data_IF_835829510773
#
_entry.id   IF_835829510773
#
_cell.length_a   1.000
_cell.length_b   1.000
_cell.length_c   1.000
_cell.angle_alpha   90.00
_cell.angle_beta   90.00
_cell.angle_gamma   90.00
#
_symmetry.space_group_name_H-M   'P 1'
#
loop_
_entity.id
_entity.type
_entity.pdbx_description
1 polymer ?
#
# COMPACT_ATOMS: atom_id res chain seq x y z
N UNK A 1 -4.14 12.36 41.05
CA UNK A 1 -3.82 12.60 39.39
C UNK A 1 -3.29 10.68 39.31
N UNK A 2 -3.62 9.44 39.01
CA UNK A 2 -3.64 8.69 38.75
C UNK A 2 -3.04 8.61 37.70
N UNK A 3 -1.51 7.77 37.97
CA UNK A 3 -0.06 7.56 36.83
C UNK A 3 -1.03 5.96 36.51
N UNK A 4 -1.31 6.10 35.21
CA UNK A 4 -2.08 5.23 34.36
C UNK A 4 -0.44 4.54 34.13
N UNK A 5 -0.86 2.93 35.27
CA UNK A 5 0.00 1.96 35.00
C UNK A 5 0.39 1.42 33.55
N UNK A 6 2.09 1.82 32.74
CA UNK A 6 1.93 1.09 31.76
C UNK A 6 2.14 -0.43 31.70
N UNK A 7 1.06 -0.72 30.94
CA UNK A 7 0.84 -1.76 30.10
C UNK A 7 2.66 -2.79 29.93
N UNK A 8 2.78 -3.97 30.81
CA UNK A 8 4.12 -4.77 30.72
C UNK A 8 4.82 -5.11 29.38
N UNK A 9 5.93 -4.15 29.59
CA UNK A 9 6.53 -4.32 27.73
C UNK A 9 6.89 -6.11 27.77
N UNK A 10 5.29 -6.61 27.19
CA UNK A 10 5.81 -8.31 26.65
C UNK A 10 6.79 -8.24 25.97
N UNK A 11 7.23 -9.30 25.71
CA UNK A 11 8.47 -10.10 25.46
C UNK A 11 8.09 -10.24 23.54
N UNK A 12 7.43 -8.98 23.10
CA UNK A 12 7.11 -8.74 21.97
C UNK A 12 8.19 -8.31 20.81
N UNK A 13 8.32 -9.06 19.73
CA UNK A 13 9.28 -8.51 18.75
C UNK A 13 9.29 -7.41 18.58
N UNK A 14 10.84 -6.14 18.07
CA UNK A 14 10.92 -5.33 18.35
C UNK A 14 10.56 -4.68 16.79
N UNK A 15 10.27 -4.99 16.06
CA UNK A 15 9.63 -4.41 14.65
C UNK A 15 7.68 -4.97 14.52
N UNK A 16 6.70 -4.25 14.17
CA UNK A 16 5.53 -4.28 13.43
C UNK A 16 5.66 -4.13 12.10
N UNK A 17 5.40 -5.27 11.36
CA UNK A 17 5.26 -5.18 9.97
C UNK A 17 3.43 -4.82 9.86
N UNK A 18 3.37 -4.34 8.60
CA UNK A 18 1.89 -4.30 8.12
C UNK A 18 1.67 -4.07 6.77
N UNK A 19 0.77 -3.78 6.01
CA UNK A 19 0.79 -3.62 4.98
C UNK A 19 0.07 -2.32 4.81
N UNK A 20 0.68 -1.65 4.18
CA UNK A 20 0.24 -0.24 4.01
C UNK A 20 -0.69 -0.20 2.53
N UNK A 21 -1.98 0.33 2.23
CA UNK A 21 -2.29 0.80 1.30
C UNK A 21 -3.00 2.53 1.36
N UNK A 22 -2.23 2.75 0.17
CA UNK A 22 -2.16 4.02 -0.12
C UNK A 22 -3.00 4.36 -1.90
N UNK A 23 -3.20 5.61 -1.87
CA UNK A 23 -4.15 6.10 -2.63
C UNK A 23 -3.87 7.36 -3.28
N UNK A 24 -3.31 7.29 -4.97
CA UNK A 24 -2.77 8.46 -5.62
C UNK A 24 -1.67 9.17 -4.78
N UNK A 25 -0.94 8.84 -4.12
CA UNK A 25 0.03 9.30 -3.07
C UNK A 25 1.22 8.81 -2.93
N UNK A 26 2.53 9.66 -3.00
CA UNK A 26 3.84 9.41 -2.99
C UNK A 26 4.14 8.13 -1.87
N UNK A 27 4.99 7.33 -1.21
CA UNK A 27 5.30 6.00 -0.87
C UNK A 27 6.11 6.98 0.66
N UNK A 28 7.00 8.16 0.34
CA UNK A 28 7.54 8.89 1.23
C UNK A 28 6.33 9.68 1.99
N UNK A 29 5.72 10.24 1.38
CA UNK A 29 4.88 10.67 1.68
C UNK A 29 3.96 10.53 2.86
N UNK A 30 3.02 9.33 2.27
CA UNK A 30 2.86 8.32 3.39
C UNK A 30 3.21 7.91 4.37
N UNK A 31 4.57 7.83 4.80
CA UNK A 31 5.54 7.53 5.62
C UNK A 31 5.40 8.86 6.78
N UNK A 32 6.13 9.09 5.85
CA UNK A 32 5.62 10.69 6.77
C UNK A 32 4.48 11.22 7.72
N UNK A 33 3.35 10.59 6.82
CA UNK A 33 1.93 10.82 7.50
C UNK A 33 1.47 9.92 8.48
N UNK A 34 1.95 8.63 8.11
CA UNK A 34 2.17 8.11 9.21
C UNK A 34 3.04 8.25 10.38
N UNK A 35 4.25 8.59 10.34
CA UNK A 35 4.66 8.94 11.41
C UNK A 35 4.52 10.01 12.09
N UNK A 36 3.41 11.29 11.93
CA UNK A 36 3.32 11.85 12.64
C UNK A 36 1.84 11.63 13.43
N UNK A 37 1.19 10.39 12.76
CA UNK A 37 -0.02 9.85 12.80
C UNK A 37 0.17 9.14 14.18
N UNK A 38 1.52 8.25 14.42
CA UNK A 38 1.44 7.18 15.44
C UNK A 38 2.74 7.79 16.15
N UNK A 39 2.76 8.83 16.55
CA UNK A 39 3.78 9.67 16.65
C UNK A 39 5.38 8.71 16.95
N UNK A 40 5.75 8.96 16.12
CA UNK A 40 7.10 8.13 16.08
C UNK A 40 8.00 8.85 15.28
N UNK A 41 9.43 8.81 15.02
CA UNK A 41 9.97 9.20 13.87
C UNK A 41 9.92 8.62 12.63
N UNK A 42 10.29 9.37 11.49
CA UNK A 42 9.96 9.00 10.03
C UNK A 42 11.15 7.62 10.25
N UNK A 43 12.67 7.79 10.78
CA UNK A 43 13.45 6.86 10.57
C UNK A 43 13.42 5.43 11.40
N UNK A 44 11.95 5.27 11.52
CA UNK A 44 11.53 4.75 12.45
C UNK A 44 10.69 3.33 11.68
N UNK A 45 10.50 4.15 10.64
CA UNK A 45 9.28 3.64 9.60
C UNK A 45 10.20 2.91 8.14
N UNK A 46 10.40 1.66 7.57
CA UNK A 46 10.94 1.65 6.70
C UNK A 46 10.20 0.46 5.50
N UNK A 47 10.72 0.50 4.46
CA UNK A 47 10.32 -0.21 3.29
C UNK A 47 10.55 -1.49 2.89
N UNK A 48 10.50 -1.98 2.11
CA UNK A 48 11.07 -3.16 1.03
C UNK A 48 11.65 -2.44 -0.17
N UNK A 49 11.21 -1.39 -0.61
CA UNK A 49 11.35 -0.44 -1.69
C UNK A 49 9.86 0.02 -2.02
N UNK A 50 9.61 0.83 -3.00
CA UNK A 50 8.89 2.40 -3.12
C UNK A 50 7.77 1.60 -4.08
N UNK A 51 6.51 2.35 -4.36
CA UNK A 51 5.04 1.84 -4.99
C UNK A 51 4.70 3.44 -5.82
N UNK A 52 4.11 3.12 -7.10
CA UNK A 52 3.93 4.48 -7.79
C UNK A 52 2.77 5.06 -7.11
N UNK A 53 3.13 6.46 -7.23
CA UNK A 53 2.29 7.34 -6.83
C UNK A 53 0.78 7.37 -7.00
N UNK A 54 0.97 7.18 -8.58
CA UNK A 54 -0.76 7.33 -9.05
C UNK A 54 -1.13 5.80 -8.48
N UNK A 55 -2.64 5.82 -8.28
CA UNK A 55 -3.72 4.63 -8.12
C UNK A 55 -3.38 4.14 -6.76
N UNK A 56 -4.28 2.79 -6.87
CA UNK A 56 -3.96 2.15 -5.36
C UNK A 56 -3.06 1.27 -5.45
N UNK A 57 -2.43 1.36 -4.10
CA UNK A 57 -0.88 0.98 -3.87
C UNK A 57 -0.46 0.65 -2.73
N UNK A 58 -0.62 -1.45 -2.83
CA UNK A 58 -0.27 -2.00 -1.11
C UNK A 58 1.24 -2.15 -1.29
N UNK A 59 1.83 -2.09 -0.11
CA UNK A 59 2.86 -2.54 0.38
C UNK A 59 2.92 -2.82 1.93
N UNK A 60 4.50 -3.58 2.20
CA UNK A 60 4.76 -4.11 3.13
C UNK A 60 5.92 -2.61 3.55
N UNK A 61 5.41 -2.19 4.96
CA UNK A 61 6.48 -1.56 5.94
C UNK A 61 6.91 -2.02 7.19
N UNK A 62 7.83 -1.61 7.66
CA UNK A 62 7.94 -2.15 9.30
C UNK A 62 7.66 -0.95 9.69
N UNK A 63 7.53 -0.91 11.26
CA UNK A 63 7.73 0.05 11.90
C UNK A 63 8.63 -0.40 13.36
N UNK A 64 9.54 0.23 14.05
CA UNK A 64 10.27 -0.25 14.72
C UNK A 64 9.60 0.23 16.18
N UNK A 65 8.81 -0.37 16.82
CA UNK A 65 8.02 0.10 17.81
C UNK A 65 7.94 0.39 19.07
N UNK A 66 8.82 0.56 19.69
CA UNK A 66 9.42 0.83 21.05
C UNK A 66 8.83 0.56 21.89
N UNK A 67 7.61 1.30 22.23
CA UNK A 67 6.30 0.28 23.34
C UNK A 67 5.15 0.60 22.99
N UNK A 68 5.13 0.52 21.56
CA UNK A 68 3.52 0.92 20.95
C UNK A 68 3.35 -1.05 20.74
N UNK A 69 1.97 -1.35 20.57
CA UNK A 69 1.11 -2.42 20.27
C UNK A 69 0.37 -2.49 18.93
N UNK A 70 0.52 -3.44 18.19
CA UNK A 70 -0.21 -3.49 17.14
C UNK A 70 -1.39 -2.93 16.99
N UNK A 71 -2.63 -3.32 18.24
CA UNK A 71 -3.83 -2.42 18.39
C UNK A 71 -3.37 -1.18 18.42
N UNK A 72 -2.89 -0.49 19.34
CA UNK A 72 -2.37 0.95 19.44
C UNK A 72 -2.33 1.30 17.79
N UNK A 73 -1.01 0.34 17.21
CA UNK A 73 -0.84 1.54 16.01
C UNK A 73 -1.47 1.62 14.96
N UNK A 74 -2.87 -0.10 15.06
CA UNK A 74 -4.05 0.41 13.99
C UNK A 74 -4.79 0.99 14.35
N UNK A 75 -5.06 1.24 15.45
CA UNK A 75 -6.14 2.37 16.04
C UNK A 75 -5.80 3.98 15.71
N UNK A 76 -4.61 4.50 15.94
CA UNK A 76 -4.35 5.26 15.20
C UNK A 76 -4.07 5.18 13.84
N UNK A 77 -3.08 4.54 13.03
CA UNK A 77 -3.61 5.20 12.12
C UNK A 77 -4.93 4.97 10.86
N UNK A 78 -5.67 4.38 11.32
CA UNK A 78 -6.98 4.09 10.79
C UNK A 78 -7.98 5.08 11.14
N UNK A 79 -7.29 5.83 12.20
CA UNK A 79 -8.57 7.11 13.17
C UNK A 79 -9.40 6.35 13.79
N UNK A 80 -9.19 5.06 14.27
CA UNK A 80 -10.50 4.44 15.24
C UNK A 80 -10.79 5.43 16.16
N UNK A 81 -9.65 6.37 16.98
CA UNK A 81 -10.10 6.91 17.99
C UNK A 81 -10.68 8.23 18.22
N UNK A 82 -11.05 8.87 17.07
CA UNK A 82 -11.28 10.32 16.72
C UNK A 82 -12.90 10.43 16.31
N UNK A 83 -13.56 9.36 14.69
CA UNK A 83 -13.94 9.57 14.15
C UNK A 83 -14.66 8.50 13.26
N UNK A 84 -14.40 7.47 13.36
CA UNK A 84 -15.03 6.19 12.72
C UNK A 84 -15.09 5.37 14.00
N UNK A 85 -16.12 4.39 13.55
CA UNK A 85 -16.16 2.47 14.37
C UNK A 85 -15.14 1.96 13.45
N UNK A 86 -14.84 0.81 14.58
CA UNK A 86 -13.64 0.20 13.86
C UNK A 86 -14.78 -0.62 12.59
N UNK A 87 -15.50 -0.50 12.01
CA UNK A 87 -16.37 -1.29 10.71
C UNK A 87 -16.05 -0.15 9.66
N UNK A 88 -16.55 1.16 10.02
CA UNK A 88 -16.09 2.16 9.13
C UNK A 88 -14.48 2.38 8.86
N UNK A 89 -13.65 2.30 9.64
CA UNK A 89 -12.48 1.95 9.26
C UNK A 89 -11.81 0.91 7.79
N UNK A 90 -12.54 -0.14 8.26
CA UNK A 90 -12.10 -0.90 7.28
C UNK A 90 -13.13 -1.08 6.04
N UNK A 91 -14.23 -0.38 6.22
CA UNK A 91 -15.29 -0.05 4.73
C UNK A 91 -14.78 1.33 4.01
N UNK A 92 -14.64 2.18 5.23
CA UNK A 92 -14.54 3.72 4.46
C UNK A 92 -13.15 3.95 3.67
N UNK A 93 -13.07 4.48 2.80
CA UNK A 93 -11.61 5.44 2.54
C UNK A 93 -10.98 5.75 3.78
N UNK A 94 -9.69 5.38 4.12
CA UNK A 94 -9.04 6.11 5.30
C UNK A 94 -8.60 7.83 4.75
N UNK A 95 -8.63 8.35 5.89
CA UNK A 95 -8.09 9.77 5.63
C UNK A 95 -6.65 10.01 4.65
N UNK A 96 -7.18 11.15 3.97
CA UNK A 96 -6.09 10.88 2.60
C UNK A 96 -5.58 9.75 2.14
N UNK A 97 -6.31 8.81 2.12
CA UNK A 97 -6.05 7.64 0.90
C UNK A 97 -4.87 6.88 1.84
N UNK A 98 -4.81 6.87 3.11
CA UNK A 98 -3.68 5.95 3.27
C UNK A 98 -4.80 4.88 4.43
N UNK A 99 -4.33 3.66 4.72
CA UNK A 99 -5.01 3.18 5.37
C UNK A 99 -3.63 1.67 5.88
N UNK A 100 -3.81 1.19 6.84
CA UNK A 100 -2.93 -0.15 7.30
C UNK A 100 -3.37 -1.76 8.11
N UNK A 101 -3.12 -2.86 7.60
CA UNK A 101 -3.87 -4.02 7.80
C UNK A 101 -2.35 -4.96 8.03
N UNK A 102 -3.15 -6.32 8.65
CA UNK A 102 -2.28 -6.86 8.17
C UNK A 102 -0.67 -6.74 9.39
N UNK A 103 -1.44 -6.49 10.37
CA UNK A 103 -0.26 -6.43 11.33
C UNK A 103 0.32 -7.35 12.15
N UNK A 104 1.65 -7.45 12.07
CA UNK A 104 2.53 -8.67 12.66
C UNK A 104 3.59 -8.58 13.43
N UNK A 105 4.09 -8.93 14.52
CA UNK A 105 5.37 -8.37 15.54
C UNK A 105 6.14 -9.51 14.41
N UNK A 106 7.76 -9.33 14.47
CA UNK A 106 8.65 -9.05 13.84
C UNK A 106 10.31 -8.97 14.68
N UNK A 107 10.94 -9.99 14.00
CA UNK A 107 12.33 -10.06 14.85
C UNK A 107 13.01 -8.45 14.06
N UNK A 108 12.95 -8.75 12.87
CA UNK A 108 14.22 -7.70 11.63
C UNK A 108 12.96 -6.41 11.29
N UNK A 109 13.16 -5.53 10.78
CA UNK A 109 12.93 -4.91 10.01
C UNK A 109 12.58 -4.88 8.47
N UNK A 110 12.42 -4.42 7.22
CA UNK A 110 12.61 -4.28 6.24
C UNK A 110 14.00 -3.38 5.58
N UNK A 111 14.44 -3.72 4.69
CA UNK A 111 15.67 -2.76 3.95
C UNK A 111 15.05 -2.50 2.81
N UNK A 112 15.27 -1.53 2.11
CA UNK A 112 15.36 -1.32 1.06
C UNK A 112 16.26 -1.87 0.47
N UNK A 113 15.54 -2.73 -1.24
CA UNK A 113 15.93 -3.48 -2.14
C UNK A 113 15.68 -4.77 -1.71
N UNK A 114 14.94 -5.02 -0.51
CA UNK A 114 13.99 -6.17 0.07
C UNK A 114 13.04 -6.93 -1.15
N UNK A 115 11.92 -5.74 -1.92
CA UNK A 115 11.30 -6.04 -2.61
C UNK A 115 11.65 -7.28 -3.99
N UNK A 116 10.88 -8.04 -4.28
CA UNK A 116 11.26 -9.22 -4.98
C UNK A 116 11.02 -8.89 -6.06
N UNK A 117 9.67 -7.90 -6.25
CA UNK A 117 8.77 -7.90 -7.29
C UNK A 117 7.50 -7.27 -7.47
N UNK A 118 6.85 -6.74 -8.20
CA UNK A 118 5.43 -5.57 -8.32
C UNK A 118 4.53 -6.74 -8.91
N UNK A 119 3.51 -6.98 -8.31
CA UNK A 119 2.02 -7.27 -9.08
C UNK A 119 1.57 -6.16 -9.37
N UNK A 120 0.78 -6.39 -10.43
CA UNK A 120 -0.30 -5.18 -11.49
C UNK A 120 -1.76 -5.23 -11.24
N UNK A 121 -2.45 -5.23 -11.28
CA UNK A 121 -3.66 -5.10 -11.82
C UNK A 121 -4.41 -3.84 -12.24
N UNK A 122 -4.63 -3.72 -13.82
CA UNK A 122 -4.96 -2.92 -14.45
C UNK A 122 -5.69 -3.07 -15.22
N UNK A 123 -6.71 -2.30 -14.99
CA UNK A 123 -8.60 -2.19 -15.56
C UNK A 123 -8.16 -1.11 -16.32
N UNK A 124 -8.72 -1.65 -18.09
CA UNK A 124 -8.96 -0.89 -19.11
C UNK A 124 -9.90 -1.00 -19.44
N UNK A 125 -9.92 0.24 -19.94
CA UNK A 125 -11.59 0.94 -20.40
C UNK A 125 -11.21 0.99 -21.88
N UNK A 126 -12.36 0.67 -22.38
CA UNK A 126 -12.48 0.51 -24.29
C UNK A 126 -12.14 -0.50 -24.89
N UNK A 127 -11.01 -1.39 -24.04
CA UNK A 127 -10.25 -2.37 -24.79
C UNK A 127 -11.74 -2.91 -26.26
N UNK A 128 -12.79 -2.90 -26.11
CA UNK A 128 -13.45 -3.62 -27.62
C UNK A 128 -12.86 -2.66 -28.77
N UNK A 129 -13.01 -1.35 -28.66
CA UNK A 129 -12.42 -0.49 -29.45
C UNK A 129 -11.01 -0.47 -30.11
N UNK A 130 -9.87 -0.20 -29.29
CA UNK A 130 -8.55 -0.64 -29.58
C UNK A 130 -8.76 -1.90 -30.45
N UNK A 131 -8.70 -2.87 -29.54
CA UNK A 131 -9.01 -4.33 -30.35
C UNK A 131 -9.61 -4.36 -31.63
N UNK A 132 -10.80 -3.88 -32.02
CA UNK A 132 -11.61 -3.92 -33.27
C UNK A 132 -10.26 -2.84 -33.84
N UNK A 133 -9.89 -1.87 -33.58
CA UNK A 133 -8.49 -0.70 -34.83
C UNK A 133 -7.79 -2.09 -34.94
N UNK A 134 -7.08 -2.59 -33.66
CA UNK A 134 -5.79 -3.34 -34.02
C UNK A 134 -5.97 -4.92 -34.81
N UNK A 135 -6.92 -5.21 -34.94
CA UNK A 135 -7.33 -6.48 -35.60
C UNK A 135 -8.13 -6.08 -37.07
N UNK A 136 -8.81 -5.05 -37.02
CA UNK A 136 -9.29 -4.58 -38.17
C UNK A 136 -8.06 -3.85 -39.38
N UNK A 137 -6.68 -3.13 -38.57
CA UNK A 137 -5.60 -2.38 -39.40
C UNK A 137 -4.82 -3.84 -39.80
N UNK A 138 -4.70 -4.84 -38.86
CA UNK A 138 -3.74 -6.23 -39.34
C UNK A 138 -4.58 -6.75 -40.31
N UNK A 139 -5.92 -6.94 -40.17
CA UNK A 139 -6.74 -7.97 -41.51
C UNK A 139 -6.21 -7.50 -42.50
N UNK A 140 -6.64 -5.82 -42.83
CA UNK A 140 -6.10 -5.40 -44.31
C UNK A 140 -4.97 -5.01 -44.59
N UNK A 141 -3.60 -5.39 -43.45
CA UNK A 141 -2.20 -5.29 -44.22
C UNK A 141 -2.53 -6.76 -44.54
N UNK A 142 -2.62 -7.33 -43.68
CA UNK A 142 -2.50 -9.01 -44.67
C UNK A 142 -3.05 -9.45 -45.71
N UNK A 143 -4.47 -9.06 -46.03
CA UNK A 143 -5.10 -8.63 -47.37
C UNK A 143 -4.47 -8.34 -48.36
N UNK A 144 -4.14 -7.43 -48.20
CA UNK A 144 -3.10 -6.53 -49.14
C UNK A 144 -1.57 -7.11 -49.75
N UNK A 145 -1.08 -8.10 -48.73
CA UNK A 145 0.07 -8.33 -48.86
C UNK A 145 -0.10 -9.76 -49.49
N UNK A 146 -1.52 -10.20 -49.14
CA UNK A 146 -1.76 -11.49 -50.02
C UNK A 146 -2.05 -11.27 -51.49
N UNK A 147 -2.92 -9.89 -51.97
CA UNK A 147 -3.20 -9.52 -53.06
C UNK A 147 -2.14 -9.04 -54.31
N UNK A 148 -0.67 -8.41 -53.56
CA UNK A 148 0.66 -8.21 -53.97
C UNK A 148 1.15 -9.75 -54.40
N UNK A 149 0.88 -10.77 -53.68
CA UNK A 149 1.46 -12.24 -54.46
C UNK A 149 1.22 -12.63 -55.61
N UNK A 150 -0.40 -12.49 -55.66
CA UNK A 150 -1.11 -13.29 -56.90
C UNK A 150 -1.18 -12.11 -57.88
N UNK A 151 -0.38 -11.21 -57.82
CA UNK A 151 0.15 -10.38 -59.15
C UNK A 151 0.86 -10.25 -59.51
#
# INVERSE_FOLDING_TARGET
MGRTERAPRGTYPPYIHFTLQKTNRDTQDALQYLARTLHVAAKDLSTAGTKDKRGVTAQRVSLRRGAKTVEDIWKLANGVPARHSADDAVCERGERGVRIADLTYRKAGLELGMLKGNAFVITLRWVFRLLWWYLHTNYLQKRASRLRRDA
#
